data_IF_052940570269
#
_entry.id   IF_052940570269
#
_cell.length_a   1.000
_cell.length_b   1.000
_cell.length_c   1.000
_cell.angle_alpha   90.00
_cell.angle_beta   90.00
_cell.angle_gamma   90.00
#
_symmetry.space_group_name_H-M   'P 1'
#
loop_
_entity.id
_entity.type
_entity.pdbx_description
1 polymer ?
#
# COMPACT_ATOMS: atom_id res chain seq x y z
N UNK A 1 -4.78 -5.01 -23.18
CA UNK A 1 -4.88 -3.72 -22.03
C UNK A 1 -4.75 -4.09 -20.93
N UNK A 2 -4.79 -5.48 -20.11
CA UNK A 2 -4.58 -5.73 -18.86
C UNK A 2 -3.30 -5.50 -18.34
N UNK A 3 -2.38 -5.41 -19.45
CA UNK A 3 -0.85 -5.47 -18.95
C UNK A 3 0.13 -4.24 -18.20
N UNK A 4 -0.41 -3.14 -18.77
CA UNK A 4 -0.31 -1.58 -18.28
C UNK A 4 -0.72 -1.41 -16.84
N UNK A 5 -1.90 -1.85 -16.40
CA UNK A 5 -2.60 -1.41 -15.40
C UNK A 5 -1.61 -2.03 -14.47
N UNK A 6 -1.70 -3.55 -14.39
CA UNK A 6 -0.54 -4.13 -13.31
C UNK A 6 0.55 -3.93 -12.61
N UNK A 7 1.72 -2.95 -14.17
CA UNK A 7 2.85 -2.87 -14.23
C UNK A 7 2.50 -1.49 -13.67
N UNK A 8 1.91 -0.67 -13.38
CA UNK A 8 1.51 0.57 -12.86
C UNK A 8 1.38 0.75 -11.43
N UNK A 9 0.31 -0.60 -11.28
CA UNK A 9 -0.16 -0.88 -9.49
C UNK A 9 1.32 -1.77 -9.05
N UNK A 10 2.45 -2.02 -9.63
CA UNK A 10 3.24 -2.67 -9.11
C UNK A 10 4.09 -1.63 -8.57
N UNK A 11 4.47 -0.55 -9.67
CA UNK A 11 5.17 0.20 -9.99
C UNK A 11 4.95 1.28 -8.11
N UNK A 12 3.60 1.48 -8.57
CA UNK A 12 2.68 2.26 -7.57
C UNK A 12 3.15 1.71 -5.99
N UNK A 13 3.07 0.63 -5.60
CA UNK A 13 3.24 -0.54 -4.54
C UNK A 13 4.35 -0.76 -4.30
N UNK A 14 5.90 -0.48 -5.28
CA UNK A 14 7.01 -0.12 -4.53
C UNK A 14 7.51 1.50 -4.44
N UNK A 15 6.78 1.53 -5.12
CA UNK A 15 7.27 3.53 -5.04
C UNK A 15 6.44 4.07 -3.31
N UNK A 16 5.82 3.46 -3.00
CA UNK A 16 5.36 3.58 -1.59
C UNK A 16 5.91 2.59 -0.69
N UNK A 17 6.26 1.31 -0.82
CA UNK A 17 7.02 0.81 -0.26
C UNK A 17 8.70 1.34 0.63
N UNK A 18 9.35 1.63 -1.16
CA UNK A 18 10.37 2.47 -0.97
C UNK A 18 10.47 3.98 0.02
N UNK A 19 9.28 4.59 -0.46
CA UNK A 19 8.94 5.36 0.54
C UNK A 19 8.42 5.57 2.27
N UNK A 20 8.13 4.28 2.32
CA UNK A 20 7.62 4.16 3.80
C UNK A 20 9.23 3.28 4.61
N UNK A 21 9.78 2.41 3.87
CA UNK A 21 10.99 2.46 4.33
C UNK A 21 11.86 3.44 4.34
N UNK A 22 12.02 4.80 3.54
CA UNK A 22 12.99 5.63 4.00
C UNK A 22 12.36 6.43 5.23
N UNK A 23 10.81 6.94 5.49
CA UNK A 23 10.63 7.32 6.55
C UNK A 23 10.61 6.80 7.65
N UNK A 24 10.90 5.36 8.05
CA UNK A 24 11.47 4.44 9.14
C UNK A 24 12.92 4.51 9.32
N UNK A 25 13.61 5.03 7.99
CA UNK A 25 14.99 5.33 7.96
C UNK A 25 15.73 6.80 8.33
N UNK A 26 14.98 7.53 8.12
CA UNK A 26 14.41 8.83 8.36
C UNK A 26 14.28 9.41 10.01
N UNK A 27 13.86 8.09 10.41
CA UNK A 27 13.04 8.17 12.63
C UNK A 27 14.16 7.56 13.21
N UNK A 28 15.14 6.62 12.48
CA UNK A 28 16.27 5.84 13.54
C UNK A 28 17.46 6.14 13.55
N UNK A 29 18.03 6.30 14.17
CA UNK A 29 20.04 6.31 14.18
C UNK A 29 20.47 5.19 13.64
N UNK A 30 21.05 5.62 12.35
CA UNK A 30 22.39 6.90 13.01
C UNK A 30 21.75 8.00 11.70
N UNK A 31 20.68 7.71 11.27
CA UNK A 31 19.97 8.33 9.92
C UNK A 31 19.69 9.70 10.63
N UNK A 32 18.79 9.79 11.41
CA UNK A 32 18.17 10.59 12.60
C UNK A 32 19.51 11.11 12.99
N UNK A 33 19.92 10.99 13.30
CA UNK A 33 21.19 12.04 13.82
C UNK A 33 22.25 12.28 13.40
N UNK A 34 22.35 12.26 12.02
CA UNK A 34 23.16 12.70 10.52
C UNK A 34 22.20 13.67 10.35
N UNK A 35 21.00 14.07 9.79
CA UNK A 35 20.07 14.86 9.73
C UNK A 35 19.25 15.48 10.64
N UNK A 36 19.46 15.77 11.74
CA UNK A 36 18.85 16.35 12.70
C UNK A 36 18.98 18.08 12.51
N UNK A 37 19.99 19.01 12.22
CA UNK A 37 19.96 20.18 11.76
C UNK A 37 19.12 20.60 10.55
N UNK A 38 18.66 19.62 9.88
CA UNK A 38 17.94 19.82 8.98
C UNK A 38 16.01 18.92 8.59
N UNK A 39 16.09 17.84 10.04
CA UNK A 39 14.95 17.22 10.59
C UNK A 39 13.75 17.32 10.34
N UNK A 40 13.17 19.02 10.46
CA UNK A 40 11.92 19.69 9.90
C UNK A 40 11.32 19.04 8.20
N UNK A 41 12.82 19.56 8.01
CA UNK A 41 12.91 20.00 6.37
C UNK A 41 12.35 18.66 5.66
N UNK A 42 13.53 17.66 5.63
CA UNK A 42 14.22 16.49 5.97
C UNK A 42 12.27 15.67 5.83
N UNK A 43 11.62 16.12 7.11
CA UNK A 43 10.24 15.10 7.21
C UNK A 43 9.33 15.66 6.31
N UNK A 44 9.32 17.01 5.98
CA UNK A 44 8.33 18.09 5.29
C UNK A 44 8.27 17.38 3.76
N UNK A 45 9.59 17.19 3.25
CA UNK A 45 9.96 16.85 1.81
C UNK A 45 9.73 14.99 1.76
N UNK A 46 9.60 14.66 2.76
CA UNK A 46 9.50 13.17 3.17
C UNK A 46 8.07 12.76 3.26
N UNK A 47 7.15 13.68 3.64
CA UNK A 47 6.06 13.48 3.69
C UNK A 47 5.08 13.80 1.92
N UNK A 48 5.72 14.69 1.68
CA UNK A 48 4.66 15.38 0.29
C UNK A 48 5.39 13.89 -0.82
N UNK A 49 6.49 13.77 -0.81
CA UNK A 49 6.64 12.46 -1.68
C UNK A 49 6.10 11.43 -1.42
N UNK A 50 5.62 11.11 -0.39
CA UNK A 50 5.11 9.71 0.39
C UNK A 50 3.63 9.78 0.33
N UNK A 51 3.08 11.25 0.09
CA UNK A 51 1.50 11.62 -0.58
C UNK A 51 1.71 11.54 -2.05
N UNK A 52 2.70 12.05 -2.90
CA UNK A 52 2.47 11.81 -4.06
C UNK A 52 2.83 9.98 -4.32
N UNK A 53 3.43 9.26 -3.71
CA UNK A 53 3.66 7.66 -4.32
C UNK A 53 2.63 7.16 -3.79
N UNK A 54 1.92 7.70 -2.14
CA UNK A 54 0.58 6.37 -1.38
C UNK A 54 -0.81 6.63 -2.18
N UNK A 55 -1.45 8.36 -2.59
CA UNK A 55 -2.51 8.61 -2.53
C UNK A 55 -2.88 7.67 -4.11
N UNK A 56 -1.88 7.54 -4.91
CA UNK A 56 -2.20 6.74 -6.26
C UNK A 56 -2.42 5.41 -6.17
N UNK A 57 -1.38 4.84 -5.27
CA UNK A 57 -1.82 3.51 -4.90
C UNK A 57 -3.05 3.30 -3.74
N UNK A 58 -3.40 3.60 -2.84
CA UNK A 58 -4.53 3.89 -2.34
C UNK A 58 -5.87 3.94 -3.47
N UNK A 59 -5.70 4.81 -4.41
CA UNK A 59 -6.87 4.92 -5.19
C UNK A 59 -7.15 3.71 -6.07
N UNK A 60 -5.95 2.88 -6.14
CA UNK A 60 -5.59 2.04 -7.23
C UNK A 60 -6.44 0.93 -6.08
N UNK A 61 -6.05 0.80 -5.38
CA UNK A 61 -6.01 -0.22 -4.38
C UNK A 61 -8.04 -0.52 -3.86
N UNK A 62 -8.35 0.65 -3.30
CA UNK A 62 -9.84 0.65 -3.53
C UNK A 62 -10.62 0.32 -4.86
N UNK A 63 -10.30 1.10 -5.56
CA UNK A 63 -11.11 0.97 -6.75
C UNK A 63 -10.64 -0.39 -7.21
N UNK A 64 -9.91 -0.93 -7.14
CA UNK A 64 -9.63 -2.68 -7.20
C UNK A 64 -10.10 -3.21 -6.37
N UNK A 65 -10.24 -3.02 -4.98
CA UNK A 65 -10.92 -4.22 -3.91
C UNK A 65 -12.16 -4.06 -3.67
N UNK A 66 -12.62 -2.93 -4.06
CA UNK A 66 -14.18 -2.59 -3.53
C UNK A 66 -14.92 -3.55 -4.49
N UNK A 67 -15.13 -3.40 -5.92
CA UNK A 67 -15.74 -4.07 -6.68
C UNK A 67 -15.11 -5.62 -7.19
N UNK A 68 -13.99 -6.07 -6.54
CA UNK A 68 -13.19 -7.93 -6.61
C UNK A 68 -14.09 -8.19 -5.43
N UNK A 69 -14.24 -7.60 -4.03
CA UNK A 69 -15.06 -8.12 -3.26
C UNK A 69 -16.70 -8.29 -3.37
N UNK A 70 -17.35 -7.34 -4.08
CA UNK A 70 -18.66 -7.61 -4.53
C UNK A 70 -18.83 -8.77 -5.23
N UNK A 71 -17.56 -9.25 -6.21
CA UNK A 71 -17.88 -9.88 -7.28
C UNK A 71 -17.76 -11.21 -7.32
N UNK A 72 -16.14 -11.82 -6.15
CA UNK A 72 -15.31 -12.70 -6.01
C UNK A 72 -15.75 -14.03 -4.34
N UNK A 73 -16.75 -12.95 -3.63
CA UNK A 73 -17.32 -13.10 -2.15
C UNK A 73 -15.78 -13.45 -1.69
N UNK A 74 -15.98 -13.81 -0.04
CA UNK A 74 -15.14 -14.08 1.06
C UNK A 74 -14.13 -15.01 1.14
N UNK A 75 -13.90 -15.48 -0.02
CA UNK A 75 -12.54 -16.09 -0.16
C UNK A 75 -10.87 -15.55 0.66
N UNK A 76 -10.08 -16.64 0.98
CA UNK A 76 -8.70 -15.74 1.84
C UNK A 76 -7.82 -14.79 1.33
N UNK A 77 -7.78 -14.78 -0.34
CA UNK A 77 -7.54 -13.92 -1.25
C UNK A 77 -7.94 -12.49 -0.83
N UNK A 78 -9.84 -12.43 -0.83
CA UNK A 78 -10.42 -11.34 -0.64
C UNK A 78 -9.96 -10.85 0.19
N UNK A 79 -10.34 -11.69 1.42
CA UNK A 79 -9.43 -10.86 2.55
C UNK A 79 -8.72 -10.37 2.97
N UNK A 80 -7.54 -10.62 2.51
CA UNK A 80 -6.26 -10.08 2.81
C UNK A 80 -6.48 -8.71 1.97
N UNK A 81 -6.97 -8.83 0.92
CA UNK A 81 -7.31 -7.59 -0.42
C UNK A 81 -7.88 -6.77 0.10
N UNK A 82 -8.89 -6.89 1.25
CA UNK A 82 -9.76 -5.91 1.78
C UNK A 82 -8.89 -5.72 3.19
N UNK A 83 -8.52 -6.41 3.64
CA UNK A 83 -6.97 -5.84 5.01
C UNK A 83 -6.06 -4.89 4.18
N UNK A 84 -5.81 -4.90 3.07
CA UNK A 84 -4.87 -3.60 2.31
C UNK A 84 -5.49 -2.91 1.92
N UNK A 85 -6.89 -2.78 1.53
CA UNK A 85 -7.53 -1.69 1.27
C UNK A 85 -8.29 -0.73 2.78
N UNK A 86 -7.83 -1.06 3.41
CA UNK A 86 -7.83 -0.82 4.90
C UNK A 86 -6.98 0.34 5.44
N UNK A 87 -5.80 -0.76 5.46
CA UNK A 87 -4.60 -0.28 6.26
C UNK A 87 -4.36 0.49 5.62
N UNK A 88 -3.82 0.63 4.32
CA UNK A 88 -3.38 1.50 3.31
C UNK A 88 -4.06 2.96 3.74
N UNK A 89 -5.42 3.41 3.23
CA UNK A 89 -6.03 4.51 3.66
C UNK A 89 -5.85 5.04 4.92
N UNK A 90 -5.77 4.25 5.77
CA UNK A 90 -5.86 4.53 7.53
C UNK A 90 -4.46 5.06 7.75
N UNK A 91 -3.37 3.80 7.37
CA UNK A 91 -1.88 5.06 7.53
C UNK A 91 -1.69 6.27 6.24
N UNK A 92 -2.37 6.77 5.15
CA UNK A 92 -2.32 7.45 4.56
C UNK A 92 -3.13 8.40 5.26
N UNK A 93 -4.20 8.06 5.97
CA UNK A 93 -4.95 9.36 6.85
C UNK A 93 -4.50 9.93 7.82
N UNK A 94 -3.89 8.95 8.75
CA UNK A 94 -3.46 9.29 10.13
C UNK A 94 -1.95 9.77 9.35
N UNK A 95 -0.77 9.62 8.65
CA UNK A 95 -0.09 10.49 8.23
C UNK A 95 -0.33 12.16 7.80
N UNK A 96 -1.75 12.08 6.49
CA UNK A 96 -2.03 13.38 6.26
C UNK A 96 -2.30 14.27 7.57
N UNK A 97 -2.84 13.70 8.63
CA UNK A 97 -3.28 14.48 9.65
C UNK A 97 -2.26 14.94 11.00
N UNK A 98 -1.32 14.26 11.08
CA UNK A 98 -0.29 14.67 11.34
C UNK A 98 0.77 15.29 10.71
N UNK A 99 0.50 15.78 9.64
CA UNK A 99 0.99 17.00 8.94
C UNK A 99 -0.26 18.28 8.94
N UNK A 100 -0.82 17.75 9.06
CA UNK A 100 -1.85 19.27 9.21
C UNK A 100 -2.20 19.97 10.49
N UNK A 101 -1.16 18.76 11.63
CA UNK A 101 -1.27 19.47 12.95
C UNK A 101 0.10 19.05 13.98
N UNK A 102 0.79 19.86 13.27
CA UNK A 102 2.18 19.46 14.22
C UNK A 102 1.87 20.01 15.31
N UNK A 103 2.56 18.61 15.70
CA UNK A 103 2.27 18.83 17.82
C UNK A 103 1.49 17.76 18.45
N UNK A 104 0.62 16.77 17.42
CA UNK A 104 -0.34 15.94 17.69
C UNK A 104 0.14 14.63 18.59
N UNK A 105 -1.00 14.45 19.10
CA UNK A 105 -0.92 13.63 20.35
C UNK A 105 -0.11 12.69 20.01
N UNK A 106 0.87 11.80 20.88
CA UNK A 106 1.53 10.87 20.51
C UNK A 106 0.88 9.50 20.04
N UNK A 107 0.07 9.26 20.34
CA UNK A 107 -0.95 8.32 19.72
C UNK A 107 -1.33 8.48 18.25
N UNK A 108 -1.21 9.14 17.40
CA UNK A 108 -1.72 9.11 16.54
C UNK A 108 -0.41 8.72 15.64
N UNK A 109 0.83 9.31 16.00
CA UNK A 109 2.15 8.82 15.24
C UNK A 109 1.73 7.21 15.80
N UNK A 110 2.05 6.74 16.94
CA UNK A 110 1.58 4.82 17.29
C UNK A 110 0.62 4.71 15.68
N UNK A 111 -0.81 5.16 15.81
CA UNK A 111 -1.44 4.81 14.88
C UNK A 111 -1.12 4.44 13.96
N UNK A 112 0.05 6.01 13.11
CA UNK A 112 0.30 5.76 11.82
C UNK A 112 1.00 4.59 11.99
N UNK A 113 2.17 4.30 12.43
CA UNK A 113 3.30 3.18 12.65
C UNK A 113 2.72 1.80 12.52
N UNK A 114 1.23 1.43 13.59
CA UNK A 114 0.92 0.13 13.69
C UNK A 114 0.03 0.07 12.32
N UNK A 115 -1.00 1.39 11.73
CA UNK A 115 -1.65 1.14 10.32
C UNK A 115 -0.38 0.83 9.46
N UNK A 116 0.54 1.51 9.38
CA UNK A 116 1.59 0.94 8.15
C UNK A 116 2.20 -0.04 8.36
N UNK A 117 2.47 -0.32 9.41
CA UNK A 117 3.25 -1.89 9.60
C UNK A 117 1.90 -3.13 9.58
N UNK A 118 1.32 -2.76 9.47
CA UNK A 118 -0.54 -3.53 9.29
C UNK A 118 -0.22 -3.66 7.74
N UNK A 119 -0.38 -2.55 6.64
CA UNK A 119 -0.21 -2.31 5.50
C UNK A 119 0.60 -3.42 4.98
N UNK A 120 1.56 -2.88 4.85
CA UNK A 120 3.24 -3.84 4.65
C UNK A 120 2.68 -5.58 5.71
N UNK A 121 2.50 -5.93 5.85
CA UNK A 121 2.37 -6.98 6.18
C UNK A 121 0.71 -7.79 5.54
N UNK A 122 0.15 -7.10 5.91
CA UNK A 122 -1.06 -7.12 4.90
C UNK A 122 -1.27 -7.22 3.22
N UNK A 123 -0.15 -6.72 2.77
CA UNK A 123 0.63 -6.71 1.45
C UNK A 123 1.38 -7.67 1.07
N UNK A 124 2.21 -8.22 2.17
CA UNK A 124 3.39 -9.12 1.72
C UNK A 124 2.22 -10.61 2.05
N UNK A 125 1.57 -10.88 2.73
CA UNK A 125 0.28 -11.84 2.79
C UNK A 125 -0.29 -11.80 1.55
N UNK A 126 -0.52 -10.44 1.23
CA UNK A 126 -1.49 -10.90 -0.05
C UNK A 126 -0.95 -11.21 -1.40
N UNK A 127 0.38 -10.30 -1.74
CA UNK A 127 0.78 -10.52 -2.90
C UNK A 127 1.90 -12.40 -2.55
N UNK A 128 2.30 -13.24 -1.54
CA UNK A 128 2.39 -14.34 -1.61
C UNK A 128 1.71 -15.11 -1.78
N UNK A 129 0.26 -15.16 -2.10
CA UNK A 129 -0.31 -16.34 -2.48
C UNK A 129 -0.10 -16.72 -3.59
N UNK A 130 -0.26 -17.98 -4.48
CA UNK A 130 -0.50 -18.20 -5.90
C UNK A 130 -1.70 -17.64 -6.44
N UNK A 131 -1.39 -16.96 -7.53
CA UNK A 131 -2.00 -16.85 -8.93
C UNK A 131 -3.24 -17.67 -9.50
N UNK A 132 -4.32 -18.01 -9.18
CA UNK A 132 -5.06 -18.99 -9.47
C UNK A 132 -4.13 -18.91 -11.33
N UNK A 133 -3.94 -20.76 -10.93
CA UNK A 133 -3.64 -21.08 -12.91
C UNK A 133 -5.24 -20.49 -13.15
N UNK A 134 -4.85 -19.70 -14.65
CA UNK A 134 -5.49 -20.08 -15.79
C UNK A 134 -6.35 -21.30 -16.05
N UNK A 135 -7.16 -21.64 -15.73
CA UNK A 135 -7.94 -22.94 -16.11
C UNK A 135 -7.71 -22.85 -17.79
N UNK A 136 -7.01 -23.77 -18.34
CA UNK A 136 -6.59 -24.07 -19.65
C UNK A 136 -8.04 -24.78 -20.28
N UNK A 137 -8.67 -24.00 -20.52
CA UNK A 137 -9.87 -24.40 -21.15
C UNK A 137 -9.44 -25.15 -22.16
N UNK A 138 -9.98 -26.28 -22.22
CA UNK A 138 -9.79 -28.02 -23.20
C UNK A 138 -10.09 -26.83 -24.68
N UNK A 139 -10.07 -27.71 -25.46
CA UNK A 139 -10.41 -27.49 -27.01
C UNK A 139 -11.87 -27.88 -26.65
N UNK A 140 -12.81 -27.32 -27.41
CA UNK A 140 -14.58 -27.38 -27.56
C UNK A 140 -14.74 -29.04 -28.30
N UNK A 141 -15.18 -29.77 -27.47
CA UNK A 141 -15.37 -31.14 -28.27
C UNK A 141 -16.57 -30.59 -29.17
N UNK A 142 -16.35 -30.55 -30.68
CA UNK A 142 -17.67 -30.64 -31.23
C UNK A 142 -16.61 -29.69 -32.69
N UNK A 143 -15.52 -29.71 -32.87
CA UNK A 143 -14.93 -29.09 -34.30
C UNK A 143 -14.22 -30.70 -35.45
N UNK A 144 -15.23 -31.11 -35.52
CA UNK A 144 -14.98 -32.34 -36.45
C UNK A 144 -15.97 -33.13 -36.57
N UNK A 145 -16.76 -32.88 -38.28
CA UNK A 145 -17.71 -33.81 -38.24
C UNK A 145 -18.33 -33.09 -39.72
#
# INVERSE_FOLDING_TARGET
>A
MASSGRRWLRAAAWATLVSAGTGVMLSVPPVSVFIFPVYPQVHVLHGWISLAAAVPFVVAVVGHGLPAWRTRGFGPATRSGLAVSVAFPLALASGVYHMQLPGTVPWVLVAHFASGLGALVAAYVHSARPSPRPVRRGPAPGAGG
#
